data_IF_620945368958
#
_entry.id   IF_620945368958
#
_cell.length_a   1.000
_cell.length_b   1.000
_cell.length_c   1.000
_cell.angle_alpha   90.00
_cell.angle_beta   90.00
_cell.angle_gamma   90.00
#
_symmetry.space_group_name_H-M   'P 1'
#
loop_
_entity.id
_entity.type
_entity.pdbx_description
1 polymer ?
#
# COMPACT_ATOMS: atom_id res chain seq x y z
N UNK A 1 -13.70 2.36 1.82
CA UNK A 1 -13.37 2.35 3.19
C UNK A 1 -13.04 3.80 3.97
N UNK A 2 -13.96 3.72 5.30
CA UNK A 2 -13.11 5.10 5.88
C UNK A 2 -11.69 4.54 6.71
N UNK A 3 -10.83 5.90 7.23
CA UNK A 3 -9.87 5.43 7.72
C UNK A 3 -9.85 5.42 9.44
N UNK A 4 -9.27 4.37 10.06
CA UNK A 4 -9.97 3.88 11.32
C UNK A 4 -9.62 5.01 12.30
N UNK A 5 -8.20 5.84 11.83
CA UNK A 5 -7.47 7.01 12.51
C UNK A 5 -8.57 8.28 12.30
N UNK A 6 -8.68 8.87 11.02
CA UNK A 6 -9.39 9.93 10.71
C UNK A 6 -10.39 10.12 10.49
N UNK A 7 -11.82 8.80 10.56
CA UNK A 7 -12.69 8.13 10.11
C UNK A 7 -13.13 9.38 8.67
N UNK A 8 -12.41 9.74 7.69
CA UNK A 8 -13.14 10.49 6.17
C UNK A 8 -12.05 8.88 5.27
N UNK A 9 -12.91 9.52 3.96
CA UNK A 9 -12.83 8.69 2.63
C UNK A 9 -11.06 8.56 2.43
N UNK A 10 -11.06 7.09 1.85
CA UNK A 10 -9.80 7.12 1.98
C UNK A 10 -9.61 6.66 0.72
N UNK A 11 -8.89 7.47 -0.27
CA UNK A 11 -8.35 7.01 -1.72
C UNK A 11 -7.81 5.87 -2.24
N UNK A 12 -8.74 4.61 -3.08
CA UNK A 12 -8.55 4.14 -3.64
C UNK A 12 -7.28 3.96 -4.79
N UNK A 13 -5.80 3.32 -4.81
CA UNK A 13 -4.96 3.37 -5.49
C UNK A 13 -4.78 2.08 -6.24
N UNK A 14 -5.00 1.69 -7.35
CA UNK A 14 -4.91 0.32 -7.58
C UNK A 14 -3.44 0.24 -9.03
N UNK A 15 -2.72 -0.36 -8.35
CA UNK A 15 -0.94 -0.65 -8.45
C UNK A 15 -0.48 -1.41 -9.31
N UNK A 16 -0.46 -2.39 -10.30
CA UNK A 16 0.13 -3.49 -11.43
C UNK A 16 -0.70 -4.70 -10.43
N UNK A 17 -1.91 -4.96 -10.40
CA UNK A 17 -3.10 -5.56 -9.38
C UNK A 17 -3.32 -5.65 -8.33
N UNK A 18 -2.57 -4.69 -7.52
CA UNK A 18 -2.38 -4.25 -6.13
C UNK A 18 -3.56 -3.01 -5.80
N UNK A 19 -4.21 -3.52 -4.80
CA UNK A 19 -5.28 -2.24 -4.34
C UNK A 19 -4.64 -1.85 -2.88
N UNK A 20 -4.31 -0.55 -2.97
CA UNK A 20 -4.04 0.06 -2.09
C UNK A 20 -5.06 1.48 -1.34
N UNK A 21 -5.41 1.24 0.00
CA UNK A 21 -6.76 2.10 -0.06
C UNK A 21 -5.72 3.08 1.32
N UNK A 22 -5.24 4.56 0.39
CA UNK A 22 -4.62 5.39 1.04
C UNK A 22 -5.48 6.52 1.85
N UNK A 23 -4.64 6.99 2.89
CA UNK A 23 -5.92 8.10 3.74
C UNK A 23 -5.18 9.23 3.22
N UNK A 24 -5.83 10.13 2.93
CA UNK A 24 -5.70 11.85 2.41
C UNK A 24 -5.12 12.50 3.86
N UNK A 25 -4.99 12.65 4.91
CA UNK A 25 -5.26 13.18 5.83
C UNK A 25 -4.04 12.37 6.69
N UNK A 26 -4.11 11.39 6.98
CA UNK A 26 -2.78 10.71 8.16
C UNK A 26 -1.58 9.97 7.04
N UNK A 27 -1.61 9.40 5.93
CA UNK A 27 -1.01 8.77 4.85
C UNK A 27 -0.76 7.71 5.46
N UNK A 28 -1.87 7.29 5.88
CA UNK A 28 -1.74 6.05 6.61
C UNK A 28 -2.05 5.02 5.15
N UNK A 29 -1.78 3.96 4.78
CA UNK A 29 -1.87 2.92 3.63
C UNK A 29 -2.37 1.74 4.17
N UNK A 30 -3.34 0.72 3.10
CA UNK A 30 -4.00 -0.32 3.78
C UNK A 30 -4.04 -1.50 2.05
N UNK A 31 -3.75 -2.01 2.50
CA UNK A 31 -3.37 -2.80 1.54
C UNK A 31 -3.96 -4.63 2.01
N UNK A 32 -4.61 -5.37 1.02
CA UNK A 32 -4.94 -6.71 1.33
C UNK A 32 -3.89 -7.83 1.46
N UNK A 33 -3.49 -8.23 2.43
CA UNK A 33 -2.51 -9.36 2.51
C UNK A 33 -1.50 -10.11 1.78
N UNK A 34 -2.42 -10.33 1.14
CA UNK A 34 -1.97 -11.39 -0.20
C UNK A 34 -1.03 -10.92 -1.00
N UNK A 35 -0.31 -9.67 -1.33
CA UNK A 35 0.41 -9.34 -2.44
C UNK A 35 1.23 -8.49 -1.96
N UNK A 36 1.69 -8.18 -0.87
CA UNK A 36 2.58 -7.64 0.12
C UNK A 36 3.86 -8.08 0.27
N UNK A 37 3.82 -9.83 0.04
CA UNK A 37 5.36 -10.53 0.17
C UNK A 37 5.81 -10.28 -0.69
N UNK A 38 5.09 -10.51 -2.11
CA UNK A 38 5.86 -10.63 -3.93
C UNK A 38 5.99 -9.23 -3.67
N UNK A 39 5.49 -8.09 -3.50
CA UNK A 39 6.37 -6.62 -3.43
C UNK A 39 7.56 -6.16 -2.74
N UNK A 40 7.80 -7.05 -1.50
CA UNK A 40 8.86 -7.26 -0.43
C UNK A 40 9.77 -7.53 -0.70
N UNK A 41 9.43 -9.18 -1.84
CA UNK A 41 10.71 -10.04 -2.63
C UNK A 41 11.30 -9.23 -3.80
N UNK A 42 10.70 -8.06 -4.55
CA UNK A 42 11.49 -7.65 -6.06
C UNK A 42 11.63 -6.11 -5.06
N UNK A 43 11.74 -5.85 -3.82
CA UNK A 43 12.18 -4.65 -3.18
C UNK A 43 13.81 -5.05 -3.01
N UNK A 44 13.77 -6.24 -2.33
CA UNK A 44 15.30 -6.54 -1.82
C UNK A 44 16.41 -7.38 -2.83
N UNK A 45 15.86 -7.40 -4.11
CA UNK A 45 16.86 -8.02 -4.72
C UNK A 45 17.23 -6.22 -6.10
N UNK A 46 16.89 -5.41 -5.51
CA UNK A 46 17.27 -4.00 -6.36
C UNK A 46 18.48 -3.54 -5.53
N UNK A 47 18.91 -3.60 -4.34
CA UNK A 47 20.16 -3.12 -3.27
C UNK A 47 21.20 -4.17 -3.59
N UNK A 48 21.55 -4.78 -4.27
CA UNK A 48 22.61 -5.89 -4.55
C UNK A 48 23.49 -5.25 -5.70
N UNK A 49 23.08 -3.87 -6.58
CA UNK A 49 24.37 -3.56 -7.67
C UNK A 49 24.48 -2.22 -7.61
N UNK A 50 24.53 -1.99 -6.12
CA UNK A 50 25.15 -0.27 -6.45
C UNK A 50 26.80 -0.41 -5.86
#
# INVERSE_FOLDING_TARGET
MLCPRCKIEMKKIEKKDVVIDVCKKCKGMWADAGELEKLAEIAEEKNEKA
#
